data_IF_445143158817
#
_entry.id   IF_445143158817
#
_cell.length_a   1.000
_cell.length_b   1.000
_cell.length_c   1.000
_cell.angle_alpha   90.00
_cell.angle_beta   90.00
_cell.angle_gamma   90.00
#
_symmetry.space_group_name_H-M   'P 1'
#
loop_
_entity.id
_entity.type
_entity.pdbx_description
1 polymer ?
#
# COMPACT_ATOMS: atom_id res chain seq x y z
N UNK A 1 1.20 -4.67 9.17
CA UNK A 1 2.06 -4.68 7.80
C UNK A 1 2.66 -5.91 7.93
N UNK A 2 4.04 -6.46 8.98
CA UNK A 2 4.93 -7.55 8.70
C UNK A 2 3.61 -8.61 8.32
N UNK A 3 2.92 -8.95 9.31
CA UNK A 3 1.85 -10.16 8.96
C UNK A 3 1.98 -11.00 7.78
N UNK A 4 0.84 -9.81 6.64
CA UNK A 4 0.32 -9.80 5.87
C UNK A 4 1.20 -9.95 4.91
N UNK A 5 2.94 -8.92 4.67
CA UNK A 5 3.69 -9.34 4.25
C UNK A 5 4.52 -10.37 4.38
N UNK A 6 4.94 -10.52 5.04
CA UNK A 6 5.81 -12.17 5.45
C UNK A 6 4.71 -12.82 4.64
N UNK A 7 3.40 -12.93 4.85
CA UNK A 7 2.46 -14.04 4.39
C UNK A 7 2.96 -13.58 2.45
N UNK A 8 2.53 -12.63 2.07
CA UNK A 8 1.98 -12.35 0.63
C UNK A 8 3.50 -12.45 0.28
N UNK A 9 4.62 -12.20 0.51
CA UNK A 9 6.45 -12.94 0.52
C UNK A 9 6.39 -13.62 -0.13
N UNK A 10 5.88 -14.52 1.05
CA UNK A 10 6.28 -16.03 1.62
C UNK A 10 5.69 -16.87 -0.14
N UNK A 11 3.75 -16.27 -0.48
CA UNK A 11 3.19 -16.88 -1.45
C UNK A 11 3.84 -16.23 -2.65
N UNK A 12 4.58 -15.06 -2.84
CA UNK A 12 4.93 -14.41 -4.00
C UNK A 12 6.47 -15.71 -4.29
N UNK A 13 7.02 -15.74 -3.31
CA UNK A 13 8.34 -16.67 -3.39
C UNK A 13 7.82 -18.02 -3.87
N UNK A 14 6.97 -18.90 -3.55
CA UNK A 14 6.33 -20.42 -3.48
C UNK A 14 5.70 -20.07 -5.45
N UNK A 15 5.09 -18.94 -5.82
CA UNK A 15 4.63 -19.31 -7.06
C UNK A 15 6.21 -18.96 -8.30
N UNK A 16 6.92 -18.01 -7.94
CA UNK A 16 7.59 -17.31 -8.51
C UNK A 16 9.16 -17.88 -8.82
N UNK A 17 9.80 -18.70 -7.30
CA UNK A 17 10.94 -19.04 -7.24
C UNK A 17 11.72 -17.64 -7.05
N UNK A 18 11.51 -16.63 -6.69
CA UNK A 18 12.78 -15.52 -6.93
C UNK A 18 12.08 -14.99 -5.40
N UNK A 19 13.56 -15.21 -4.71
CA UNK A 19 13.43 -14.44 -3.09
C UNK A 19 13.43 -12.78 -3.26
N UNK A 20 14.52 -12.47 -4.27
CA UNK A 20 14.25 -11.07 -4.48
C UNK A 20 12.65 -10.21 -4.79
N UNK A 21 11.62 -11.01 -5.75
CA UNK A 21 10.70 -11.34 -6.55
C UNK A 21 9.52 -10.97 -4.87
N UNK A 22 9.90 -12.00 -3.82
CA UNK A 22 9.19 -12.65 -2.58
C UNK A 22 9.98 -11.21 -1.58
N UNK A 23 10.84 -10.77 -1.48
CA UNK A 23 10.99 -9.50 -0.82
C UNK A 23 10.52 -8.36 -1.10
N UNK A 24 10.67 -8.10 -2.72
CA UNK A 24 10.08 -6.57 -3.28
C UNK A 24 8.43 -6.96 -2.84
N UNK A 25 7.76 -8.30 -2.77
CA UNK A 25 6.19 -7.80 -2.30
C UNK A 25 5.67 -7.84 -1.17
N UNK A 26 6.77 -8.62 -0.31
CA UNK A 26 6.84 -8.23 1.55
C UNK A 26 7.13 -6.80 1.83
N UNK A 27 7.86 -6.32 1.27
CA UNK A 27 8.31 -5.03 1.57
C UNK A 27 7.00 -3.97 0.76
N UNK A 28 6.34 -4.39 -0.35
CA UNK A 28 5.61 -3.52 -1.05
C UNK A 28 4.30 -3.44 0.21
N UNK A 29 3.57 -5.07 0.28
CA UNK A 29 2.64 -4.84 1.12
C UNK A 29 2.88 -4.20 2.62
N UNK A 30 4.10 -4.35 3.33
CA UNK A 30 3.97 -3.24 4.24
C UNK A 30 4.47 -2.16 4.19
N UNK A 31 4.51 -1.15 2.93
CA UNK A 31 4.71 0.08 3.15
C UNK A 31 3.52 0.34 2.55
N UNK A 32 2.33 -0.39 1.74
CA UNK A 32 1.17 0.08 1.19
C UNK A 32 0.01 0.13 2.66
N UNK A 33 0.43 -0.70 3.20
CA UNK A 33 -0.48 -0.90 4.97
C UNK A 33 -0.07 0.24 5.77
N UNK A 34 1.21 0.66 5.93
CA UNK A 34 1.27 1.94 6.35
C UNK A 34 0.89 3.06 5.70
N UNK A 35 0.73 3.12 4.24
CA UNK A 35 0.19 4.57 3.16
C UNK A 35 -1.47 4.30 3.82
N UNK A 36 -2.21 3.11 3.46
CA UNK A 36 -3.42 2.70 4.12
C UNK A 36 -3.42 3.57 5.35
N UNK A 37 -3.26 2.90 6.50
CA UNK A 37 -3.18 3.66 7.86
C UNK A 37 -3.10 5.33 7.92
N UNK A 38 -1.85 5.63 7.08
CA UNK A 38 -1.87 7.38 7.41
C UNK A 38 -3.00 8.27 6.21
N UNK A 39 -2.98 7.41 5.44
CA UNK A 39 -4.58 7.92 4.60
C UNK A 39 -6.36 8.56 5.24
N UNK A 40 -6.27 6.97 5.74
CA UNK A 40 -7.21 6.25 6.39
C UNK A 40 -7.17 7.73 7.70
N UNK A 41 -6.26 8.16 8.10
CA UNK A 41 -6.52 9.53 9.57
C UNK A 41 -6.05 10.77 8.23
N UNK A 42 -5.62 10.48 7.52
CA UNK A 42 -5.01 12.46 6.71
C UNK A 42 -6.45 12.70 5.97
N UNK A 43 -7.02 12.38 5.42
CA UNK A 43 -8.03 12.14 4.33
C UNK A 43 -9.23 12.65 5.14
N UNK A 44 -10.01 12.15 6.23
CA UNK A 44 -11.08 12.53 6.98
C UNK A 44 -10.34 14.04 8.07
N UNK A 45 -8.91 14.30 8.21
CA UNK A 45 -8.74 15.04 8.96
C UNK A 45 -8.30 16.52 7.89
N UNK A 46 -8.09 16.13 6.82
CA UNK A 46 -8.38 17.31 5.41
C UNK A 46 -9.07 17.53 5.47
N UNK A 47 -10.19 17.12 5.05
CA UNK A 47 -11.75 17.51 4.81
C UNK A 47 -12.27 18.20 5.72
N UNK A 48 -12.24 17.83 6.75
CA UNK A 48 -12.37 18.46 7.46
C UNK A 48 -11.77 19.71 7.97
N UNK A 49 -10.80 20.17 7.77
CA UNK A 49 -9.95 21.34 7.72
C UNK A 49 -10.00 22.01 6.82
N UNK A 50 -10.84 21.56 5.46
CA UNK A 50 -11.37 22.16 4.59
C UNK A 50 -12.91 22.35 4.67
N UNK A 51 -13.45 22.18 5.43
CA UNK A 51 -14.61 23.01 5.87
C UNK A 51 -16.25 22.16 5.29
N UNK A 52 -15.48 20.55 4.82
CA UNK A 52 -16.32 19.88 3.87
C UNK A 52 -16.20 18.62 4.89
N UNK A 53 -17.85 17.94 4.86
CA UNK A 53 -18.24 16.91 5.37
C UNK A 53 -17.00 15.40 5.24
N UNK A 54 -16.17 15.23 6.55
CA UNK A 54 -15.27 14.06 6.38
C UNK A 54 -15.92 12.87 6.34
N UNK A 55 -17.34 12.33 6.60
CA UNK A 55 -17.43 11.28 6.20
C UNK A 55 -18.45 11.50 4.13
N UNK A 56 -18.32 12.12 3.82
CA UNK A 56 -19.11 12.08 2.46
C UNK A 56 -18.07 11.51 1.21
N UNK A 57 -18.21 10.75 0.98
CA UNK A 57 -16.86 10.00 0.02
C UNK A 57 -15.39 9.60 0.75
N UNK A 58 -15.25 9.75 2.07
CA UNK A 58 -13.67 9.51 2.36
C UNK A 58 -13.64 8.05 1.94
N UNK A 59 -14.27 7.06 1.93
CA UNK A 59 -14.07 5.97 1.74
C UNK A 59 -13.74 5.65 0.25
N UNK A 60 -14.10 6.47 -0.83
CA UNK A 60 -13.65 6.46 -2.07
C UNK A 60 -12.25 7.09 -2.50
N UNK A 61 -12.06 8.01 -1.57
CA UNK A 61 -10.54 9.10 -1.73
C UNK A 61 -9.65 7.70 -1.27
N UNK A 62 -9.84 7.31 0.10
CA UNK A 62 -9.04 6.65 0.48
C UNK A 62 -8.79 5.10 -0.22
N UNK A 63 -9.49 4.32 -1.29
CA UNK A 63 -9.20 3.46 -1.26
C UNK A 63 -9.04 3.78 -2.77
N UNK A 64 -8.75 5.00 -3.74
CA UNK A 64 -8.63 5.58 -4.88
C UNK A 64 -6.97 5.86 -4.58
N UNK A 65 -6.20 6.24 -3.14
CA UNK A 65 -4.75 6.58 -2.98
C UNK A 65 -4.62 5.52 -2.23
N UNK A 66 -4.51 4.15 -2.07
CA UNK A 66 -4.38 3.31 -1.88
C UNK A 66 -4.18 2.03 -2.63
N UNK A 67 -5.12 2.30 -3.84
CA UNK A 67 -5.13 1.58 -5.33
C UNK A 67 -3.97 1.39 -5.69
N UNK A 68 -3.89 3.21 -5.93
CA UNK A 68 -2.65 4.03 -6.74
C UNK A 68 -1.60 4.09 -6.19
N UNK A 69 -1.64 3.80 -4.54
CA UNK A 69 -0.69 3.97 -3.93
C UNK A 69 0.18 2.56 -3.82
N UNK A 70 -0.26 1.49 -3.54
CA UNK A 70 -0.07 0.27 -3.38
C UNK A 70 0.54 0.12 -5.00
N UNK A 71 0.16 0.01 -6.14
CA UNK A 71 0.44 -0.12 -7.19
C UNK A 71 1.91 0.68 -7.56
N UNK A 72 1.88 1.98 -7.28
CA UNK A 72 3.43 2.72 -7.35
C UNK A 72 4.24 2.50 -6.58
N UNK A 73 3.95 1.91 -4.86
CA UNK A 73 4.73 1.22 -4.06
C UNK A 73 5.64 0.15 -5.04
N UNK A 74 4.75 -1.07 -4.95
CA UNK A 74 5.23 -2.17 -6.01
C UNK A 74 6.03 -2.11 -7.08
N UNK A 75 5.77 -1.27 -7.97
CA UNK A 75 6.16 -0.95 -9.24
C UNK A 75 7.63 -0.13 -8.94
N UNK A 76 7.73 0.40 -8.15
CA UNK A 76 9.01 1.37 -7.92
C UNK A 76 9.47 0.90 -6.87
N UNK A 77 9.31 -0.32 -6.09
CA UNK A 77 10.30 -1.17 -5.58
C UNK A 77 10.64 -2.25 -6.67
N UNK A 78 9.95 -2.95 -7.36
CA UNK A 78 10.01 -3.64 -8.36
C UNK A 78 11.59 -3.58 -9.54
N UNK A 79 10.96 -1.69 -9.90
CA UNK A 79 11.94 -0.79 -10.59
C UNK A 79 13.55 -0.78 -10.14
N UNK A 80 13.13 -0.46 -8.75
CA UNK A 80 14.20 -0.21 -7.56
C UNK A 80 15.57 -1.34 -7.70
N UNK A 81 15.04 -2.96 -7.52
CA UNK A 81 15.87 -3.50 -7.08
C UNK A 81 15.77 -5.13 -8.15
N UNK A 82 14.62 -4.92 -8.90
CA UNK A 82 14.85 -6.23 -10.17
C UNK A 82 15.22 -5.55 -11.44
N UNK A 83 15.61 -4.64 -11.58
CA UNK A 83 16.04 -4.00 -13.15
C UNK A 83 17.72 -3.84 -12.72
#
# INVERSE_FOLDING_TARGET
GVVWGTLLGLVAYAFYGNVALGGVMALAMVLNLVLAAVMGVAIPRLRERFGRDPAVGSSVLITACTDSGGFFIFLGLATLFLV
#
